data_IF_462921946512
#
_entry.id   IF_462921946512
#
_cell.length_a   1.000
_cell.length_b   1.000
_cell.length_c   1.000
_cell.angle_alpha   90.00
_cell.angle_beta   90.00
_cell.angle_gamma   90.00
#
_symmetry.space_group_name_H-M   'P 1'
#
loop_
_entity.id
_entity.type
_entity.pdbx_description
1 polymer ?
#
# COMPACT_ATOMS: atom_id res chain seq x y z
N UNK A 1 41.82 8.72 2.07
CA UNK A 1 41.72 7.02 2.77
C UNK A 1 40.11 7.18 3.07
N UNK A 2 39.03 7.04 2.53
CA UNK A 2 37.49 6.79 2.89
C UNK A 2 37.16 5.79 3.76
N UNK A 3 36.46 5.89 5.02
CA UNK A 3 36.53 4.73 5.77
C UNK A 3 34.99 4.39 4.91
N UNK A 4 35.28 2.85 5.56
CA UNK A 4 34.07 1.99 4.30
C UNK A 4 32.79 2.42 5.86
N UNK A 5 31.48 2.68 5.36
CA UNK A 5 30.44 2.54 6.37
C UNK A 5 30.38 1.00 6.86
N UNK A 6 30.41 0.98 7.78
CA UNK A 6 30.39 -0.28 9.03
C UNK A 6 28.68 -0.57 8.41
N UNK A 7 28.09 -1.89 7.85
CA UNK A 7 26.73 -2.08 7.86
C UNK A 7 26.36 -2.18 8.89
N UNK A 8 25.44 -1.38 9.52
CA UNK A 8 25.00 -1.77 10.96
C UNK A 8 23.79 -2.79 10.69
N UNK A 9 24.03 -4.10 11.05
CA UNK A 9 22.76 -5.25 10.98
C UNK A 9 21.48 -4.84 12.26
N UNK A 10 20.97 -4.18 12.58
CA UNK A 10 19.84 -4.07 13.20
C UNK A 10 19.23 -5.21 13.07
N UNK A 11 18.45 -5.68 13.97
CA UNK A 11 17.55 -6.67 14.23
C UNK A 11 16.10 -6.98 13.05
N UNK A 12 15.23 -5.30 12.95
CA UNK A 12 14.61 -4.70 12.04
C UNK A 12 14.67 -5.31 10.95
N UNK A 13 16.17 -4.57 11.05
CA UNK A 13 16.70 -4.61 9.34
C UNK A 13 16.98 -6.20 8.65
N UNK A 14 17.79 -7.21 9.61
CA UNK A 14 17.66 -8.54 9.35
C UNK A 14 16.08 -9.30 9.21
N UNK A 15 15.28 -8.88 9.94
CA UNK A 15 13.68 -9.42 10.31
C UNK A 15 12.94 -8.62 8.90
N UNK A 16 13.03 -7.41 8.32
CA UNK A 16 12.76 -7.01 6.46
C UNK A 16 13.61 -8.01 5.95
N UNK A 17 14.64 -8.52 5.94
CA UNK A 17 15.38 -9.15 4.71
C UNK A 17 14.77 -10.98 4.74
N UNK A 18 14.43 -11.25 6.19
CA UNK A 18 13.65 -12.64 6.72
C UNK A 18 12.23 -12.50 6.11
N UNK A 19 11.60 -11.32 5.77
CA UNK A 19 10.39 -11.68 5.96
C UNK A 19 9.70 -12.21 4.84
N UNK A 20 8.44 -13.13 4.20
CA UNK A 20 8.68 -14.13 3.32
C UNK A 20 8.43 -12.91 1.74
N UNK A 21 8.86 -13.11 0.58
CA UNK A 21 8.50 -12.31 -0.46
C UNK A 21 6.79 -12.21 -0.63
N UNK A 22 6.58 -10.69 -0.30
CA UNK A 22 5.10 -10.50 -0.26
C UNK A 22 4.72 -11.13 -1.69
N UNK A 23 3.64 -11.76 -1.61
CA UNK A 23 3.01 -12.32 -3.17
C UNK A 23 2.89 -11.28 -4.19
N UNK A 24 3.37 -12.15 -5.06
CA UNK A 24 3.22 -10.63 -6.08
C UNK A 24 2.01 -10.86 -6.63
N UNK A 25 1.35 -9.60 -5.85
CA UNK A 25 -0.08 -8.91 -5.70
C UNK A 25 0.09 -8.00 -6.83
N UNK A 26 -1.28 -8.22 -7.17
CA UNK A 26 -2.04 -7.61 -8.57
C UNK A 26 -1.97 -6.08 -8.54
N UNK A 27 -1.62 -5.02 -8.77
CA UNK A 27 -1.32 -4.03 -9.03
C UNK A 27 -2.94 -3.71 -9.68
N UNK A 28 -3.84 -3.19 -8.77
CA UNK A 28 -5.11 -2.54 -9.42
C UNK A 28 -4.72 -0.58 -10.03
N UNK A 29 -4.82 -0.48 -11.38
CA UNK A 29 -4.83 0.45 -11.25
C UNK A 29 -6.24 1.47 -11.95
N UNK A 30 -6.16 2.89 -11.94
CA UNK A 30 -7.33 3.75 -11.79
C UNK A 30 -8.13 3.81 -10.94
N UNK A 31 -8.76 4.78 -10.46
CA UNK A 31 -9.82 5.20 -9.35
C UNK A 31 -10.79 4.42 -9.73
N UNK A 32 -11.45 3.49 -10.49
CA UNK A 32 -12.77 3.11 -11.50
C UNK A 32 -12.16 1.67 -10.79
N UNK A 33 -11.01 1.27 -10.68
CA UNK A 33 -11.10 -0.81 -10.87
C UNK A 33 -10.77 -0.94 -9.14
N UNK A 34 -10.19 0.28 -8.81
CA UNK A 34 -10.04 0.39 -7.21
C UNK A 34 -11.14 0.53 -6.62
N UNK A 35 -12.02 1.21 -7.09
CA UNK A 35 -13.17 1.38 -6.06
C UNK A 35 -14.38 0.28 -6.57
N UNK A 36 -14.21 -0.51 -7.58
CA UNK A 36 -14.84 -1.81 -7.81
C UNK A 36 -14.65 -2.77 -6.95
N UNK A 37 -13.55 -3.02 -6.98
CA UNK A 37 -12.80 -3.89 -6.10
C UNK A 37 -12.93 -3.71 -4.58
N UNK A 38 -13.57 -2.27 -4.41
CA UNK A 38 -13.87 -2.19 -2.55
C UNK A 38 -15.41 -1.88 -2.30
N UNK A 39 -16.25 -2.09 -3.66
CA UNK A 39 -17.64 -1.74 -3.68
C UNK A 39 -17.85 -0.25 -3.63
N UNK A 40 -17.18 0.94 -3.84
CA UNK A 40 -17.15 2.38 -3.79
C UNK A 40 -17.29 3.03 -4.99
N UNK A 41 -17.42 4.42 -5.13
CA UNK A 41 -17.17 5.47 -5.91
C UNK A 41 -16.04 5.80 -6.14
N UNK A 42 -15.45 5.76 -7.60
CA UNK A 42 -14.08 6.04 -7.94
C UNK A 42 -14.01 7.66 -7.44
N UNK A 43 -14.96 8.68 -6.93
CA UNK A 43 -14.63 10.07 -6.25
C UNK A 43 -14.01 9.73 -5.24
N UNK A 44 -14.71 8.62 -4.40
CA UNK A 44 -14.12 8.57 -2.72
C UNK A 44 -13.18 7.97 -2.99
N UNK A 45 -12.36 7.13 -4.02
CA UNK A 45 -10.73 6.73 -4.13
C UNK A 45 -10.09 8.37 -4.29
N UNK A 46 -10.40 9.27 -5.05
CA UNK A 46 -9.63 10.00 -5.92
C UNK A 46 -9.83 11.59 -4.74
N UNK A 47 -10.77 11.61 -3.87
CA UNK A 47 -10.95 12.63 -2.67
C UNK A 47 -10.78 12.10 -1.27
N UNK A 48 -11.17 10.65 -1.32
CA UNK A 48 -11.18 10.19 0.15
C UNK A 48 -9.72 9.05 0.16
N UNK A 49 -9.86 7.83 -0.15
CA UNK A 49 -9.08 7.30 0.15
C UNK A 49 -7.23 7.47 0.16
N UNK A 50 -7.19 8.73 -1.60
CA UNK A 50 -5.27 9.12 -1.57
C UNK A 50 -5.22 10.18 -0.67
N UNK A 51 -6.08 10.68 0.07
CA UNK A 51 -5.90 11.60 0.96
C UNK A 51 -5.76 11.35 2.45
N UNK A 52 -5.60 9.83 2.61
CA UNK A 52 -6.52 9.36 4.30
C UNK A 52 -5.00 8.50 4.44
N UNK A 53 -4.69 9.29 5.76
CA UNK A 53 -3.26 8.42 6.37
C UNK A 53 -3.64 7.17 6.41
N UNK A 54 -2.33 6.45 6.05
CA UNK A 54 -2.19 5.12 6.08
C UNK A 54 -2.86 4.31 4.82
N UNK A 55 -3.61 5.46 4.09
CA UNK A 55 -4.41 4.59 2.90
C UNK A 55 -2.92 3.43 1.55
N UNK A 56 -3.40 2.68 1.22
CA UNK A 56 -2.73 2.10 0.25
C UNK A 56 -2.89 2.53 -0.97
N UNK A 57 -3.79 3.10 -1.02
CA UNK A 57 -4.14 4.11 -2.21
C UNK A 57 -2.83 5.14 -2.86
N UNK A 58 -2.26 5.07 -3.30
CA UNK A 58 -1.48 6.10 -4.35
C UNK A 58 -1.44 6.94 -5.52
N UNK A 59 -1.41 7.94 -5.82
CA UNK A 59 -1.13 8.74 -7.25
C UNK A 59 0.17 8.72 -8.25
N UNK A 60 -0.13 8.00 -8.93
CA UNK A 60 1.17 8.04 -10.12
C UNK A 60 1.17 8.86 -11.16
N UNK A 61 1.16 10.07 -10.90
CA UNK A 61 1.28 11.15 -11.95
C UNK A 61 -0.46 11.36 -11.86
N UNK A 62 -0.82 11.10 -13.16
CA UNK A 62 -2.72 11.47 -13.36
C UNK A 62 -3.50 10.09 -13.19
N UNK A 63 -2.35 8.95 -12.41
CA UNK A 63 -3.45 7.97 -12.56
C UNK A 63 -3.48 7.39 -11.07
N UNK A 64 -4.07 6.44 -10.38
CA UNK A 64 -3.96 5.93 -8.84
C UNK A 64 -3.56 4.36 -9.11
N UNK A 65 -2.81 3.98 -7.87
CA UNK A 65 -2.53 2.40 -7.90
C UNK A 65 -2.95 2.10 -6.47
N UNK A 66 -2.86 0.78 -6.52
CA UNK A 66 -3.03 0.28 -5.08
C UNK A 66 -2.71 -1.50 -5.16
N UNK A 67 -1.90 -1.92 -4.44
CA UNK A 67 -1.86 -3.72 -4.42
C UNK A 67 -2.84 -3.85 -3.87
N UNK A 68 -3.95 -5.00 -4.45
CA UNK A 68 -5.11 -5.44 -4.31
C UNK A 68 -5.28 -5.71 -2.86
N UNK A 69 -3.96 -6.95 -2.24
CA UNK A 69 -4.18 -7.51 -0.80
C UNK A 69 -3.85 -6.39 0.00
N UNK A 70 -3.11 -4.65 0.29
CA UNK A 70 -2.93 -4.00 0.40
C UNK A 70 -4.07 -3.34 0.68
N UNK A 71 -4.86 -3.04 0.37
CA UNK A 71 -6.41 -2.74 0.37
C UNK A 71 -7.02 -3.64 0.93
N UNK A 72 -7.33 -4.74 1.06
CA UNK A 72 -8.04 -5.94 1.21
C UNK A 72 -7.60 -5.82 2.93
N UNK A 73 -6.60 -5.98 3.15
CA UNK A 73 -6.06 -5.55 4.53
C UNK A 73 -6.01 -4.52 5.28
N UNK A 74 -6.32 -3.16 4.49
CA UNK A 74 -6.58 -1.64 4.82
C UNK A 74 -7.81 -1.94 5.62
N UNK A 75 -8.63 -2.56 4.84
CA UNK A 75 -10.50 -2.71 5.01
C UNK A 75 -10.61 -3.81 6.47
N UNK A 76 -9.81 -4.82 6.38
CA UNK A 76 -10.01 -5.51 7.03
C UNK A 76 -10.08 -5.40 8.53
N UNK A 77 -8.38 -4.41 8.73
CA UNK A 77 -7.88 -3.72 9.56
C UNK A 77 -8.74 -2.77 10.76
N UNK A 78 -9.76 -2.24 9.47
CA UNK A 78 -10.30 -0.94 10.20
C UNK A 78 -12.16 -2.09 9.98
N UNK A 79 -12.35 -2.31 11.23
CA UNK A 79 -14.37 -2.78 10.97
C UNK A 79 -14.92 -1.22 10.40
N UNK A 80 -15.36 -1.15 9.73
CA UNK A 80 -16.32 -0.49 9.16
C UNK A 80 -17.07 -0.51 10.70
N UNK A 81 -16.82 0.93 11.34
CA UNK A 81 -18.02 1.01 12.57
C UNK A 81 -19.24 1.55 12.00
N UNK A 82 -20.33 0.63 12.78
CA UNK A 82 -21.42 1.04 11.82
C UNK A 82 -22.07 1.67 12.89
#
# INVERSE_FOLDING_TARGET
>A
MTTAARYQLTPEKLDKMMAPPRPRTRIIWTAEAIAAQIGTSADYVRHTLVNLEGSPVKKMGTRYCAHADDLEAFFRARPIQT
#
